data_IF_177108004510
#
_entry.id   IF_177108004510
#
_cell.length_a   1.000
_cell.length_b   1.000
_cell.length_c   1.000
_cell.angle_alpha   90.00
_cell.angle_beta   90.00
_cell.angle_gamma   90.00
#
_symmetry.space_group_name_H-M   'P 1'
#
loop_
_entity.id
_entity.type
_entity.pdbx_description
1 polymer ?
#
# COMPACT_ATOMS: atom_id res chain seq x y z
N UNK A 1 25.80 19.91 -2.75
CA UNK A 1 26.79 18.62 -2.44
C UNK A 1 27.18 18.40 -4.06
N UNK A 2 25.75 17.66 -4.37
CA UNK A 2 26.43 17.04 -6.16
C UNK A 2 26.98 18.06 -7.06
N UNK A 3 27.08 18.77 -6.75
CA UNK A 3 27.55 20.30 -7.64
C UNK A 3 28.94 19.76 -7.46
N UNK A 4 29.45 20.05 -6.05
CA UNK A 4 30.95 20.35 -5.10
C UNK A 4 31.45 18.75 -5.69
N UNK A 5 30.65 17.79 -5.43
CA UNK A 5 31.31 16.28 -5.80
C UNK A 5 31.98 16.47 -7.04
N UNK A 6 31.18 16.81 -8.15
CA UNK A 6 31.61 16.92 -9.67
C UNK A 6 32.52 18.15 -9.76
N UNK A 7 32.76 19.22 -9.34
CA UNK A 7 33.98 20.08 -9.32
C UNK A 7 35.15 19.70 -8.18
N UNK A 8 34.58 18.88 -7.49
CA UNK A 8 36.20 18.38 -6.84
C UNK A 8 37.22 18.00 -7.79
N UNK A 9 38.82 18.30 -7.32
CA UNK A 9 39.78 17.67 -8.14
C UNK A 9 39.66 16.33 -7.54
N UNK A 10 40.43 15.66 -8.51
CA UNK A 10 40.44 14.22 -8.89
C UNK A 10 41.12 13.37 -7.85
N UNK A 11 42.30 14.22 -7.02
CA UNK A 11 43.02 13.48 -6.08
C UNK A 11 42.81 13.98 -5.09
N UNK A 12 41.66 14.69 -4.33
CA UNK A 12 41.13 14.42 -3.15
C UNK A 12 39.75 13.35 -2.97
N UNK A 13 39.06 13.30 -4.70
CA UNK A 13 38.27 11.74 -4.90
C UNK A 13 38.94 10.72 -4.32
N UNK A 14 39.98 10.66 -4.90
CA UNK A 14 41.16 9.51 -4.84
C UNK A 14 41.13 9.27 -2.99
N UNK A 15 41.30 9.92 -2.18
CA UNK A 15 41.43 9.65 -1.09
C UNK A 15 39.73 9.41 -0.53
N UNK A 16 38.67 9.91 -0.88
CA UNK A 16 37.31 9.04 -0.25
C UNK A 16 37.29 7.92 -1.13
N UNK A 17 37.92 7.61 -2.16
CA UNK A 17 37.35 6.25 -3.20
C UNK A 17 38.51 5.09 -2.25
N UNK A 18 39.76 5.64 -1.76
CA UNK A 18 40.53 4.72 -1.37
C UNK A 18 40.00 4.28 -0.03
N UNK A 19 39.16 5.40 0.81
CA UNK A 19 38.02 4.88 2.22
C UNK A 19 37.38 4.19 1.82
N UNK A 20 36.50 4.56 1.16
CA UNK A 20 34.99 3.39 0.01
C UNK A 20 36.34 2.45 0.76
N UNK A 21 36.90 2.05 -0.49
CA UNK A 21 37.53 0.73 -0.80
C UNK A 21 37.76 -0.07 0.63
N UNK A 22 38.53 0.34 1.46
CA UNK A 22 38.55 -0.03 3.17
C UNK A 22 37.36 -0.54 3.77
N UNK A 23 36.61 0.82 4.03
CA UNK A 23 35.33 0.27 4.56
C UNK A 23 34.29 -1.00 3.90
N UNK A 24 34.54 -1.24 2.43
CA UNK A 24 34.01 -1.98 1.13
C UNK A 24 34.90 -3.63 2.00
N UNK A 25 35.72 -3.43 1.99
CA UNK A 25 36.69 -5.05 2.31
C UNK A 25 36.12 -5.58 3.97
N UNK A 26 36.15 -4.29 4.73
CA UNK A 26 35.94 -4.18 6.00
C UNK A 26 34.33 -4.66 6.25
N UNK A 27 33.47 -4.26 5.32
CA UNK A 27 31.96 -4.93 5.43
C UNK A 27 32.00 -6.00 4.75
N UNK A 28 32.69 -6.31 4.03
CA UNK A 28 32.76 -7.83 3.10
C UNK A 28 32.72 -8.90 4.24
N UNK A 29 34.39 -8.29 5.02
CA UNK A 29 34.25 -9.72 6.18
C UNK A 29 33.52 -9.85 7.64
N UNK A 30 32.67 -8.15 8.19
CA UNK A 30 31.82 -8.56 8.94
C UNK A 30 30.70 -9.39 8.18
N UNK A 31 30.61 -8.88 7.10
CA UNK A 31 28.86 -9.74 6.38
C UNK A 31 29.26 -10.97 6.41
N UNK A 32 30.36 -11.47 5.79
CA UNK A 32 30.74 -12.74 5.98
C UNK A 32 30.78 -13.67 7.25
N UNK A 33 30.88 -13.19 7.98
CA UNK A 33 30.92 -13.62 9.28
C UNK A 33 29.27 -13.60 10.14
N UNK A 34 28.85 -12.30 9.88
CA UNK A 34 27.12 -12.14 9.81
C UNK A 34 26.59 -13.41 9.55
N UNK A 35 26.80 -13.76 8.08
CA UNK A 35 25.91 -14.70 7.42
C UNK A 35 26.53 -16.17 7.68
N UNK A 36 27.78 -16.91 8.27
CA UNK A 36 28.12 -17.78 8.94
C UNK A 36 27.77 -17.83 10.10
N UNK A 37 27.21 -17.32 10.91
CA UNK A 37 26.72 -17.09 12.58
C UNK A 37 25.27 -17.53 12.27
N UNK A 38 24.84 -17.26 11.09
CA UNK A 38 22.93 -16.97 10.50
C UNK A 38 22.49 -18.55 10.91
N UNK A 39 21.29 -18.67 12.03
CA UNK A 39 20.48 -20.03 11.68
C UNK A 39 19.50 -19.81 10.11
N UNK A 40 19.36 -20.99 9.56
CA UNK A 40 18.60 -21.13 8.09
C UNK A 40 17.06 -20.59 8.60
N UNK A 41 16.97 -20.60 10.07
CA UNK A 41 15.23 -19.51 10.06
C UNK A 41 15.55 -18.51 10.37
N UNK A 42 16.63 -17.93 10.84
CA UNK A 42 16.25 -16.52 10.36
C UNK A 42 17.06 -15.89 9.05
N UNK A 43 17.73 -16.60 8.20
CA UNK A 43 17.91 -16.35 7.11
C UNK A 43 16.67 -16.40 6.27
N UNK A 44 15.84 -17.27 6.89
CA UNK A 44 14.54 -17.45 5.62
C UNK A 44 13.58 -16.45 6.37
N UNK A 45 13.94 -15.93 7.49
CA UNK A 45 12.58 -14.96 8.00
C UNK A 45 13.11 -13.44 7.33
N UNK A 46 14.72 -13.25 7.44
CA UNK A 46 15.03 -12.12 6.70
C UNK A 46 14.92 -12.17 4.99
N UNK A 47 15.33 -13.15 4.19
CA UNK A 47 14.72 -12.79 3.37
C UNK A 47 12.70 -12.64 2.71
N UNK A 48 12.27 -13.35 3.36
CA UNK A 48 10.23 -13.52 3.50
C UNK A 48 10.42 -11.89 4.27
N UNK A 49 11.21 -11.16 4.64
CA UNK A 49 11.26 -10.01 5.76
C UNK A 49 11.25 -8.50 3.60
N UNK A 50 12.24 -9.46 3.76
CA UNK A 50 12.85 -8.68 2.24
C UNK A 50 11.67 -8.65 0.92
N UNK A 51 11.17 -9.99 1.00
CA UNK A 51 10.35 -9.83 -0.12
C UNK A 51 9.19 -9.45 0.10
N UNK A 52 8.57 -9.25 1.36
CA UNK A 52 7.18 -8.47 1.65
C UNK A 52 7.70 -6.86 1.64
N UNK A 53 8.81 -6.67 2.35
CA UNK A 53 9.50 -4.79 2.13
C UNK A 53 9.07 -4.61 0.14
N UNK A 54 9.75 -5.07 -0.92
CA UNK A 54 9.86 -5.18 -2.04
C UNK A 54 8.26 -5.53 -2.28
N UNK A 55 7.57 -5.85 -2.13
CA UNK A 55 5.97 -6.03 -2.09
C UNK A 55 5.28 -4.83 -2.10
N UNK A 56 5.40 -4.61 -0.73
CA UNK A 56 5.11 -3.10 -0.30
C UNK A 56 5.11 -1.87 -1.47
N UNK A 57 6.65 -1.90 -1.27
CA UNK A 57 7.19 -0.65 -2.47
C UNK A 57 6.60 -1.17 -3.64
N UNK A 58 6.45 -2.05 -4.01
CA UNK A 58 5.82 -2.10 -5.71
C UNK A 58 4.62 -1.99 -5.22
N UNK A 59 3.36 -2.18 -4.54
CA UNK A 59 2.52 -1.99 -4.46
C UNK A 59 1.82 -0.67 -4.27
N UNK A 60 2.85 0.59 -3.41
CA UNK A 60 2.68 1.84 -3.19
C UNK A 60 3.29 2.82 -4.36
N UNK A 61 4.25 2.45 -5.67
CA UNK A 61 4.30 2.39 -6.86
C UNK A 61 2.82 2.59 -7.48
N UNK A 62 2.48 1.38 -7.59
CA UNK A 62 1.49 1.24 -8.70
C UNK A 62 0.05 1.89 -7.87
N UNK A 63 0.08 2.22 -6.39
CA UNK A 63 -1.12 2.95 -5.87
C UNK A 63 -1.14 4.23 -6.58
N UNK A 64 0.41 4.65 -6.12
CA UNK A 64 0.46 6.24 -6.45
C UNK A 64 0.12 6.49 -8.02
N UNK A 65 0.77 5.82 -9.24
CA UNK A 65 0.32 5.90 -10.82
C UNK A 65 -1.06 5.84 -10.83
N UNK A 66 -1.94 4.32 -10.36
CA UNK A 66 -3.41 4.90 -10.15
C UNK A 66 -4.34 6.53 -9.75
N UNK A 67 -3.69 6.84 -8.56
CA UNK A 67 -4.31 8.07 -8.18
C UNK A 67 -3.57 8.80 -9.08
N UNK A 68 -2.59 9.17 -9.66
CA UNK A 68 -2.27 9.90 -10.74
C UNK A 68 -2.66 10.08 -11.65
N UNK A 69 -3.62 8.57 -12.38
CA UNK A 69 -4.53 8.69 -13.36
C UNK A 69 -5.98 8.77 -13.06
N UNK A 70 -6.01 8.89 -11.99
CA UNK A 70 -7.49 9.85 -11.54
C UNK A 70 -8.51 8.44 -11.28
N UNK A 71 -7.79 7.38 -10.55
CA UNK A 71 -8.36 6.09 -10.46
C UNK A 71 -9.51 6.69 -9.34
N UNK A 72 -10.63 6.42 -9.98
CA UNK A 72 -12.20 6.10 -9.00
C UNK A 72 -12.30 6.15 -7.47
N UNK A 73 -12.66 6.64 -6.13
CA UNK A 73 -12.65 6.05 -4.99
C UNK A 73 -13.58 5.01 -5.02
N UNK A 74 -13.25 4.14 -4.41
CA UNK A 74 -14.04 3.00 -4.27
C UNK A 74 -15.43 3.41 -3.46
N UNK A 75 -16.89 2.38 -4.02
CA UNK A 75 -17.82 2.70 -3.44
C UNK A 75 -17.47 2.66 -1.55
N UNK A 76 -18.67 3.35 -0.95
CA UNK A 76 -18.95 3.04 0.32
C UNK A 76 -19.66 2.45 0.75
N UNK A 77 -19.34 1.66 1.70
CA UNK A 77 -20.81 0.63 2.66
C UNK A 77 -21.73 1.87 3.64
N UNK A 78 -23.12 1.17 3.69
CA UNK A 78 -24.15 1.95 4.42
C UNK A 78 -23.16 2.18 6.27
N UNK A 79 -22.21 1.63 6.05
CA UNK A 79 -21.64 1.96 7.77
C UNK A 79 -20.90 2.57 7.31
N UNK A 80 -19.75 2.76 6.33
CA UNK A 80 -18.74 4.28 5.94
C UNK A 80 -19.81 5.59 5.74
N UNK A 81 -20.67 5.59 4.91
CA UNK A 81 -21.74 6.59 4.50
C UNK A 81 -21.69 7.24 6.26
N UNK A 82 -22.79 6.83 6.90
CA UNK A 82 -22.79 7.06 8.36
C UNK A 82 -21.94 7.48 9.32
N UNK A 83 -20.36 6.80 9.25
CA UNK A 83 -19.71 7.31 10.08
C UNK A 83 -19.06 8.47 9.57
N UNK A 84 -18.91 9.03 8.06
CA UNK A 84 -18.69 9.98 7.32
C UNK A 84 -19.22 11.25 7.79
N UNK A 85 -20.20 11.37 8.01
CA UNK A 85 -21.39 12.12 8.31
C UNK A 85 -21.69 12.05 9.92
N UNK A 86 -21.46 10.86 11.07
CA UNK A 86 -21.46 11.65 12.52
C UNK A 86 -20.00 11.69 13.11
N UNK A 87 -19.08 11.38 12.13
CA UNK A 87 -17.72 11.50 12.42
C UNK A 87 -17.36 12.97 13.21
N UNK A 88 -17.70 13.64 12.50
CA UNK A 88 -17.07 15.18 12.99
C UNK A 88 -18.23 15.39 14.37
N UNK A 89 -19.06 15.09 14.54
CA UNK A 89 -20.20 15.02 15.47
C UNK A 89 -19.80 14.83 16.96
N UNK A 90 -19.20 13.60 16.70
CA UNK A 90 -19.23 12.72 18.08
C UNK A 90 -17.74 13.39 18.91
N UNK A 91 -18.40 14.01 19.78
CA UNK A 91 -17.08 13.97 20.54
C UNK A 91 -15.85 13.48 21.25
N UNK A 92 -14.98 13.32 21.62
CA UNK A 92 -13.69 12.19 21.92
C UNK A 92 -12.63 12.83 21.95
N UNK A 93 -11.52 12.49 22.38
CA UNK A 93 -9.94 12.94 22.57
C UNK A 93 -9.43 11.98 21.45
N UNK A 94 -9.55 10.89 21.13
CA UNK A 94 -9.25 10.23 20.27
C UNK A 94 -9.62 9.71 19.04
N UNK A 95 -9.41 9.67 17.77
CA UNK A 95 -9.84 9.17 16.62
C UNK A 95 -10.93 7.77 16.78
N UNK A 96 -10.07 6.77 17.67
CA UNK A 96 -10.16 5.44 17.87
C UNK A 96 -11.83 5.44 18.53
N UNK A 97 -11.62 6.59 19.34
CA UNK A 97 -12.87 6.30 20.60
C UNK A 97 -13.76 6.75 19.99
N UNK A 98 -14.09 7.38 19.01
CA UNK A 98 -14.91 8.20 18.02
C UNK A 98 -15.63 7.19 17.42
N UNK A 99 -14.58 6.41 16.94
CA UNK A 99 -14.97 5.07 16.20
C UNK A 99 -15.36 4.08 16.71
N UNK A 100 -15.11 3.79 17.70
CA UNK A 100 -15.55 2.70 18.54
C UNK A 100 -17.00 3.40 19.11
N UNK A 101 -17.48 4.87 19.21
CA UNK A 101 -19.29 5.41 19.94
C UNK A 101 -19.64 4.91 18.33
N UNK A 102 -19.00 5.19 17.42
CA UNK A 102 -19.88 5.10 16.31
C UNK A 102 -20.43 3.44 15.79
N UNK A 103 -19.46 2.61 15.74
CA UNK A 103 -20.09 1.42 15.87
C UNK A 103 -20.66 0.67 16.83
N UNK A 104 -20.82 1.09 18.02
CA UNK A 104 -21.98 0.74 19.18
C UNK A 104 -23.26 1.24 18.32
N UNK A 105 -23.02 2.69 18.47
CA UNK A 105 -24.40 3.50 17.90
C UNK A 105 -24.92 3.11 16.28
N UNK A 106 -24.16 2.18 15.38
CA UNK A 106 -24.89 1.79 14.44
C UNK A 106 -25.09 0.50 14.71
N UNK A 107 -24.85 0.10 15.56
CA UNK A 107 -25.56 -1.58 16.21
C UNK A 107 -26.50 -1.08 16.17
N UNK A 108 -26.96 -0.19 17.62
CA UNK A 108 -28.44 0.04 18.22
C UNK A 108 -29.30 1.13 17.25
N UNK A 109 -28.71 1.33 16.43
CA UNK A 109 -30.03 1.99 15.14
C UNK A 109 -31.00 1.45 14.47
N UNK A 110 -31.76 1.97 14.58
CA UNK A 110 -33.51 1.03 13.51
C UNK A 110 -32.99 1.22 12.51
N UNK A 111 -33.80 -0.31 12.42
CA UNK A 111 -33.94 -0.76 10.84
C UNK A 111 -34.15 0.41 9.53
N UNK A 112 -35.12 0.92 9.97
CA UNK A 112 -36.18 2.31 9.24
C UNK A 112 -34.32 2.94 8.97
N UNK A 113 -33.65 3.85 10.04
CA UNK A 113 -32.39 4.77 9.71
C UNK A 113 -31.40 3.94 8.70
N UNK A 114 -30.96 2.50 9.19
CA UNK A 114 -29.94 1.66 8.62
C UNK A 114 -31.06 1.57 6.99
N UNK A 115 -31.85 1.73 6.50
CA UNK A 115 -32.18 1.49 5.61
C UNK A 115 -31.96 2.55 4.36
N UNK A 116 -31.95 3.86 5.24
CA UNK A 116 -31.72 5.34 4.52
C UNK A 116 -29.84 4.93 3.54
N UNK A 117 -29.50 4.61 4.64
CA UNK A 117 -27.52 4.41 4.63
C UNK A 117 -27.53 3.08 3.37
N UNK A 118 -28.36 1.99 3.57
CA UNK A 118 -28.02 1.20 2.38
C UNK A 118 -28.70 1.45 0.99
N UNK A 119 -29.97 2.45 0.92
CA UNK A 119 -30.47 3.14 -0.52
C UNK A 119 -28.65 4.52 -0.72
N UNK A 120 -28.37 5.04 -0.22
CA UNK A 120 -27.13 5.84 -0.17
C UNK A 120 -25.98 4.73 -0.42
N UNK A 121 -25.82 3.41 -0.30
CA UNK A 121 -24.53 2.72 -0.75
C UNK A 121 -24.55 2.13 -1.72
N UNK A 122 -25.92 1.76 -2.57
CA UNK A 122 -26.59 1.33 -3.67
C UNK A 122 -26.46 2.76 -4.60
N UNK A 123 -27.02 3.65 -4.76
CA UNK A 123 -26.67 5.24 -5.29
C UNK A 123 -25.28 5.41 -5.55
N UNK A 124 -24.34 4.87 -4.22
CA UNK A 124 -22.77 5.27 -4.46
C UNK A 124 -21.89 4.03 -4.97
N UNK A 125 -22.72 2.86 -5.25
CA UNK A 125 -22.47 1.42 -5.72
C UNK A 125 -22.49 1.62 -7.48
N UNK A 126 -23.84 2.24 -7.46
CA UNK A 126 -23.95 2.60 -9.24
C UNK A 126 -23.19 3.93 -9.38
N UNK A 127 -22.57 5.04 -9.03
CA UNK A 127 -21.66 5.97 -9.39
C UNK A 127 -20.44 5.31 -9.26
N UNK A 128 -19.80 4.46 -8.58
CA UNK A 128 -18.77 3.87 -8.80
C UNK A 128 -18.20 3.06 -9.94
N UNK A 129 -18.96 2.41 -9.78
CA UNK A 129 -19.91 1.54 -11.62
C UNK A 129 -19.62 1.88 -12.88
N UNK A 130 -20.21 3.70 -12.93
CA UNK A 130 -20.10 4.10 -13.50
C UNK A 130 -18.80 4.87 -14.12
N UNK A 131 -18.52 5.35 -13.09
CA UNK A 131 -16.52 6.23 -13.18
C UNK A 131 -15.93 5.59 -13.38
N UNK A 132 -15.69 4.00 -12.70
CA UNK A 132 -14.98 2.81 -13.26
C UNK A 132 -15.08 2.48 -14.68
N UNK A 133 -15.98 2.23 -15.03
CA UNK A 133 -16.16 2.60 -16.66
C UNK A 133 -15.23 3.37 -17.75
N UNK A 134 -15.83 4.48 -17.14
CA UNK A 134 -16.03 5.84 -17.60
C UNK A 134 -13.89 5.92 -17.59
N UNK A 135 -13.44 5.85 -16.66
CA UNK A 135 -12.28 5.76 -16.39
C UNK A 135 -11.30 4.24 -17.37
N UNK A 136 -11.62 3.18 -16.86
CA UNK A 136 -11.11 2.40 -17.69
C UNK A 136 -11.38 2.67 -19.21
N UNK A 137 -12.31 3.05 -19.78
CA UNK A 137 -12.31 3.76 -21.22
C UNK A 137 -10.94 4.43 -21.67
N UNK A 138 -11.29 5.50 -20.88
CA UNK A 138 -9.92 6.97 -20.58
C UNK A 138 -9.01 6.21 -21.17
N UNK A 139 -8.19 5.25 -20.14
CA UNK A 139 -7.22 4.44 -20.08
C UNK A 139 -6.55 3.70 -21.46
N UNK A 140 -7.88 2.99 -21.54
CA UNK A 140 -7.59 2.56 -22.82
C UNK A 140 -7.57 3.19 -24.07
N UNK A 141 -8.12 4.19 -23.91
CA UNK A 141 -8.10 5.46 -25.26
C UNK A 141 -6.94 6.31 -25.40
N UNK A 142 -6.22 6.19 -24.13
CA UNK A 142 -5.10 7.04 -23.92
C UNK A 142 -3.67 5.90 -24.11
N UNK A 143 -3.88 4.93 -24.44
CA UNK A 143 -2.71 3.63 -24.61
C UNK A 143 -2.06 3.57 -23.00
N UNK A 144 -2.65 3.86 -22.12
CA UNK A 144 -1.80 3.38 -20.64
C UNK A 144 -2.92 1.82 -20.26
N UNK A 145 -3.44 0.59 -21.06
CA UNK A 145 -4.20 -0.22 -21.09
C UNK A 145 -3.35 -1.40 -20.20
N UNK A 146 -1.90 -1.04 -19.73
CA UNK A 146 -0.82 -1.91 -19.15
C UNK A 146 -1.17 -2.02 -17.25
N UNK A 147 -1.82 -0.59 -16.97
CA UNK A 147 -2.06 0.06 -15.64
C UNK A 147 -3.04 -0.97 -15.16
N UNK A 148 -4.57 -0.88 -16.24
CA UNK A 148 -5.82 -2.08 -15.63
C UNK A 148 -5.36 -3.90 -15.42
N UNK A 149 -4.28 -4.06 -16.00
CA UNK A 149 -3.75 -5.47 -15.80
C UNK A 149 -3.33 -5.60 -14.09
N UNK A 150 -3.31 -4.67 -13.75
CA UNK A 150 -2.59 -4.61 -12.39
C UNK A 150 -3.92 -5.07 -11.15
N UNK A 151 -4.95 -4.17 -12.01
CA UNK A 151 -6.50 -4.94 -10.78
C UNK A 151 -6.48 -6.32 -11.01
N UNK A 152 -6.64 -7.16 -11.75
CA UNK A 152 -6.84 -8.41 -12.50
C UNK A 152 -5.71 -9.13 -11.17
N UNK A 153 -4.46 -9.29 -11.73
CA UNK A 153 -3.58 -9.81 -10.93
C UNK A 153 -3.67 -9.69 -9.48
N UNK A 154 -4.16 -8.52 -8.62
CA UNK A 154 -4.18 -8.64 -7.56
C UNK A 154 -5.37 -9.40 -6.89
N UNK A 155 -6.69 -8.90 -7.32
CA UNK A 155 -7.56 -9.67 -7.30
C UNK A 155 -7.51 -11.56 -7.17
N UNK A 156 -7.41 -11.70 -8.05
CA UNK A 156 -6.83 -13.45 -8.51
C UNK A 156 -5.52 -14.01 -7.34
N UNK A 157 -4.38 -13.33 -7.06
CA UNK A 157 -3.58 -13.41 -5.37
C UNK A 157 -4.30 -13.80 -4.54
N UNK A 158 -5.31 -12.95 -4.43
CA UNK A 158 -5.96 -13.23 -3.30
C UNK A 158 -7.05 -14.52 -3.33
N UNK A 159 -7.52 -14.77 -4.22
CA UNK A 159 -8.44 -16.16 -4.54
C UNK A 159 -7.72 -16.67 -4.64
N UNK A 160 -6.07 -17.38 -4.54
CA UNK A 160 -5.88 -18.76 -4.38
C UNK A 160 -5.87 -19.37 -3.37
N UNK A 161 -6.47 -20.44 -3.71
CA UNK A 161 -7.27 -21.63 -2.24
C UNK A 161 -5.61 -21.66 -1.20
N UNK A 162 -5.42 -21.65 -0.18
CA UNK A 162 -4.51 -22.26 0.48
C UNK A 162 -4.39 -23.56 0.37
N UNK A 163 -3.57 -23.94 -0.13
CA UNK A 163 -3.43 -25.27 -0.71
C UNK A 163 -3.44 -25.86 1.11
N UNK A 164 -3.96 -26.61 1.21
CA UNK A 164 -3.98 -27.62 2.74
C UNK A 164 -2.21 -28.56 2.65
N UNK A 165 -2.27 -28.37 4.01
CA UNK A 165 -0.96 -29.42 3.77
C UNK A 165 -0.87 -30.60 3.96
N UNK A 166 -0.71 -31.05 2.98
CA UNK A 166 -0.48 -32.91 2.53
C UNK A 166 -0.23 -33.66 3.95
N UNK A 167 -1.62 -34.74 4.54
CA UNK A 167 -1.34 -35.55 5.25
C UNK A 167 -0.88 -36.93 4.95
#
# INVERSE_FOLDING_TARGET
>A
IGRIWRELPQHEKQHYEAIVKLEWDQYKEQMAKYKSELNPVEEAALKEEKRIRRQIRKQGKIKKELTAFGKPKKNLSSFNIFVSEHFQEIEGTSNQEKFKALCEEWKTLPSFQKQAYSQLAEDDKIRYENEMRSWEQQLKASGRGDILNYKFKMTQKRQKPVTEPLS
#
